data_IF_923157830981
#
_entry.id   IF_923157830981
#
_cell.length_a   1.000
_cell.length_b   1.000
_cell.length_c   1.000
_cell.angle_alpha   90.00
_cell.angle_beta   90.00
_cell.angle_gamma   90.00
#
_symmetry.space_group_name_H-M   'P 1'
#
loop_
_entity.id
_entity.type
_entity.pdbx_description
1 polymer ?
#
# COMPACT_ATOMS: atom_id res chain seq x y z
N UNK A 1 -6.41 53.86 -37.69
CA UNK A 1 -7.66 52.67 -37.76
C UNK A 1 -7.20 51.37 -37.86
N UNK A 2 -8.03 50.56 -36.73
CA UNK A 2 -7.24 49.17 -37.47
C UNK A 2 -8.48 48.46 -37.72
N UNK A 3 -8.15 47.25 -37.88
CA UNK A 3 -7.07 46.61 -39.11
C UNK A 3 -7.79 45.71 -39.90
N UNK A 4 -6.83 45.70 -41.08
CA UNK A 4 -7.03 44.46 -42.13
C UNK A 4 -6.10 43.34 -41.73
N UNK A 5 -6.93 42.08 -42.08
CA UNK A 5 -5.95 40.83 -42.02
C UNK A 5 -7.16 40.14 -43.06
N UNK A 6 -6.68 38.91 -44.03
CA UNK A 6 -6.97 38.41 -44.53
C UNK A 6 -7.04 36.87 -44.59
N UNK A 7 -7.39 35.76 -44.76
CA UNK A 7 -7.83 34.91 -44.91
C UNK A 7 -6.64 34.03 -45.80
N UNK A 8 -5.65 33.38 -45.14
CA UNK A 8 -4.47 32.74 -46.15
C UNK A 8 -4.26 31.34 -45.50
N UNK A 9 -3.96 30.15 -46.30
CA UNK A 9 -3.43 28.96 -45.80
C UNK A 9 -2.90 28.68 -45.24
N UNK A 10 -2.83 27.62 -44.21
CA UNK A 10 -2.12 26.61 -44.21
C UNK A 10 -1.53 25.62 -44.51
N UNK A 11 -0.51 25.64 -45.07
CA UNK A 11 -0.31 23.82 -46.52
C UNK A 11 0.71 23.04 -45.09
N UNK A 12 1.04 21.89 -45.83
CA UNK A 12 1.40 21.26 -45.28
C UNK A 12 2.90 21.17 -45.00
N UNK A 13 3.85 20.99 -44.36
CA UNK A 13 5.40 21.91 -44.60
C UNK A 13 5.99 20.24 -43.85
N UNK A 14 6.71 19.49 -44.56
CA UNK A 14 7.52 18.17 -44.48
C UNK A 14 9.10 18.57 -45.38
N UNK A 15 10.07 19.03 -44.56
CA UNK A 15 11.42 18.90 -44.93
C UNK A 15 12.59 19.24 -43.51
N UNK A 16 13.37 18.42 -43.03
CA UNK A 16 14.81 18.21 -43.21
C UNK A 16 15.09 17.35 -43.16
N UNK A 17 15.60 16.52 -44.00
CA UNK A 17 16.60 15.65 -45.26
C UNK A 17 17.92 15.92 -45.17
N UNK A 18 19.28 15.67 -44.48
CA UNK A 18 20.60 16.05 -44.50
C UNK A 18 21.40 15.32 -45.08
N UNK A 19 21.95 15.33 -46.43
CA UNK A 19 22.72 15.00 -47.51
C UNK A 19 24.36 15.11 -47.26
N UNK A 20 25.51 14.00 -47.31
CA UNK A 20 26.78 13.94 -46.84
C UNK A 20 27.61 14.59 -47.35
N UNK A 21 29.10 14.49 -46.65
CA UNK A 21 30.11 15.00 -47.25
C UNK A 21 31.05 13.69 -46.76
N UNK A 22 31.80 13.27 -47.57
CA UNK A 22 33.30 12.74 -47.62
C UNK A 22 34.70 13.64 -47.31
N UNK A 23 36.09 13.13 -46.95
CA UNK A 23 36.10 11.89 -46.73
C UNK A 23 37.62 11.75 -46.11
N UNK A 24 37.67 10.38 -45.64
CA UNK A 24 38.87 9.72 -45.16
C UNK A 24 40.21 10.41 -45.19
N UNK A 25 41.46 9.67 -44.49
CA UNK A 25 41.86 8.63 -44.60
C UNK A 25 41.97 7.93 -42.97
N UNK A 26 42.92 6.44 -42.37
CA UNK A 26 42.95 5.48 -42.94
C UNK A 26 43.51 4.53 -41.44
N UNK A 27 43.93 3.36 -41.30
CA UNK A 27 43.91 2.11 -42.33
C UNK A 27 42.65 0.53 -41.44
N UNK A 28 42.04 0.15 -42.53
CA UNK A 28 41.69 -1.67 -41.45
C UNK A 28 42.86 -2.33 -41.20
N UNK A 29 42.65 -3.31 -40.21
CA UNK A 29 43.38 -4.64 -40.38
C UNK A 29 42.12 -5.64 -40.54
N UNK A 30 41.89 -6.59 -41.37
CA UNK A 30 41.23 -7.83 -41.90
C UNK A 30 41.39 -8.64 -41.38
N UNK A 31 40.61 -9.50 -41.05
CA UNK A 31 40.24 -10.66 -40.95
C UNK A 31 38.84 -11.61 -41.70
N UNK A 32 39.01 -12.01 -42.71
CA UNK A 32 38.26 -13.29 -43.38
C UNK A 32 38.29 -14.38 -42.83
N UNK A 33 37.50 -15.70 -42.56
CA UNK A 33 36.83 -16.39 -43.74
C UNK A 33 36.29 -17.21 -42.88
N UNK A 34 35.18 -17.91 -44.13
CA UNK A 34 34.12 -19.27 -44.06
C UNK A 34 33.71 -19.41 -43.27
N UNK A 35 32.61 -20.34 -43.12
CA UNK A 35 31.45 -20.53 -44.57
C UNK A 35 31.52 -21.98 -44.51
N UNK A 36 30.30 -22.63 -44.07
CA UNK A 36 29.43 -24.07 -43.67
C UNK A 36 27.92 -23.66 -44.51
N UNK A 37 27.85 -24.61 -45.28
CA UNK A 37 26.14 -24.72 -45.59
C UNK A 37 25.10 -25.99 -45.18
N UNK A 38 23.99 -26.00 -45.22
CA UNK A 38 22.85 -26.78 -44.76
C UNK A 38 22.67 -27.51 -43.62
N UNK A 39 21.43 -28.19 -43.28
CA UNK A 39 19.89 -28.17 -44.25
C UNK A 39 18.72 -28.38 -43.58
N UNK A 40 18.21 -28.12 -44.44
CA UNK A 40 15.96 -28.46 -44.44
C UNK A 40 15.86 -29.50 -43.87
N UNK A 41 14.53 -29.91 -43.23
CA UNK A 41 13.37 -29.78 -43.98
C UNK A 41 11.98 -29.15 -42.66
N UNK A 42 11.36 -28.12 -43.07
CA UNK A 42 10.09 -28.34 -43.14
C UNK A 42 9.03 -28.73 -43.31
N UNK A 43 7.84 -28.60 -42.60
CA UNK A 43 6.78 -29.83 -42.14
C UNK A 43 5.15 -28.54 -41.88
N UNK A 44 4.56 -27.83 -42.69
CA UNK A 44 3.56 -27.18 -42.16
C UNK A 44 2.57 -27.81 -43.24
N UNK A 45 1.29 -28.75 -42.55
CA UNK A 45 -0.01 -28.95 -43.26
C UNK A 45 -1.33 -28.86 -42.17
N UNK A 46 -1.95 -27.88 -42.75
CA UNK A 46 -3.53 -27.75 -42.32
C UNK A 46 -4.10 -27.38 -43.35
N UNK A 47 -5.50 -27.89 -43.58
CA UNK A 47 -6.72 -28.02 -42.75
C UNK A 47 -7.25 -29.22 -43.90
N UNK A 48 -8.71 -30.52 -43.13
CA UNK A 48 -9.18 -30.63 -44.39
C UNK A 48 -10.80 -30.19 -43.41
N UNK A 49 -11.73 -30.08 -43.77
CA UNK A 49 -13.53 -29.95 -43.56
C UNK A 49 -14.13 -31.39 -43.93
N UNK A 50 -15.27 -31.57 -42.83
CA UNK A 50 -16.28 -31.96 -43.84
C UNK A 50 -17.63 -32.59 -42.59
N UNK A 51 -18.18 -31.20 -42.60
CA UNK A 51 -19.79 -31.23 -42.93
C UNK A 51 -20.40 -32.58 -42.59
N UNK A 52 -21.73 -32.73 -42.37
CA UNK A 52 -23.22 -32.65 -43.00
C UNK A 52 -24.15 -31.95 -41.52
N UNK A 53 -25.54 -31.41 -41.91
CA UNK A 53 -26.69 -30.58 -41.38
C UNK A 53 -27.35 -31.87 -40.69
N UNK A 54 -28.44 -31.12 -39.76
CA UNK A 54 -29.59 -31.01 -40.25
C UNK A 54 -29.96 -29.86 -38.82
N UNK A 55 -31.15 -29.49 -39.50
CA UNK A 55 -31.99 -27.60 -39.73
C UNK A 55 -32.84 -27.92 -38.48
N UNK A 56 -32.99 -26.48 -37.34
CA UNK A 56 -34.28 -26.11 -37.16
C UNK A 56 -34.16 -24.88 -36.24
N UNK A 57 -35.06 -24.07 -36.39
CA UNK A 57 -35.02 -22.71 -35.63
C UNK A 57 -35.47 -22.53 -34.29
N UNK A 58 -34.91 -21.50 -33.60
CA UNK A 58 -35.22 -20.40 -33.47
C UNK A 58 -34.43 -19.01 -32.84
N UNK A 59 -34.77 -17.93 -33.17
CA UNK A 59 -34.68 -16.35 -32.49
C UNK A 59 -34.38 -15.97 -31.06
N UNK A 60 -33.53 -15.67 -30.48
CA UNK A 60 -33.41 -14.95 -29.08
C UNK A 60 -32.33 -14.84 -29.11
N UNK A 61 -31.89 -13.53 -28.83
CA UNK A 61 -30.35 -12.26 -28.24
C UNK A 61 -29.88 -12.50 -27.30
N UNK A 62 -28.43 -12.01 -27.31
CA UNK A 62 -27.25 -12.48 -26.34
C UNK A 62 -28.03 -11.52 -25.30
N UNK A 63 -27.90 -11.67 -23.45
CA UNK A 63 -27.73 -11.26 -22.84
C UNK A 63 -26.58 -10.31 -21.93
N UNK A 64 -26.65 -8.85 -21.99
CA UNK A 64 -25.95 -7.97 -22.06
C UNK A 64 -25.09 -8.49 -20.46
N UNK A 65 -23.67 -7.43 -20.82
CA UNK A 65 -22.63 -7.55 -19.39
C UNK A 65 -23.46 -7.34 -17.80
N UNK A 66 -23.12 -8.03 -16.99
CA UNK A 66 -23.70 -7.07 -15.76
C UNK A 66 -23.15 -5.91 -14.94
N UNK A 67 -23.77 -5.19 -14.78
CA UNK A 67 -22.86 -3.81 -13.44
C UNK A 67 -22.95 -4.58 -12.12
N UNK A 68 -22.23 -3.33 -11.55
CA UNK A 68 -22.01 -3.64 -10.22
C UNK A 68 -23.31 -4.02 -9.70
N UNK A 69 -23.33 -4.65 -8.73
CA UNK A 69 -24.32 -5.72 -7.81
C UNK A 69 -24.63 -4.67 -6.96
N UNK A 70 -25.87 -4.83 -6.27
CA UNK A 70 -26.33 -3.82 -5.34
C UNK A 70 -26.51 -4.99 -4.31
N UNK A 71 -26.65 -4.70 -2.76
CA UNK A 71 -26.73 -5.56 -1.40
C UNK A 71 -27.99 -6.24 -1.52
N UNK A 72 -28.51 -7.12 -0.89
CA UNK A 72 -29.17 -7.98 -0.29
C UNK A 72 -30.76 -7.25 0.02
N UNK A 73 -32.04 -7.64 -0.86
CA UNK A 73 -32.80 -6.83 -0.70
C UNK A 73 -33.65 -7.62 1.06
N UNK A 74 -33.92 -6.55 1.72
CA UNK A 74 -34.73 -7.31 2.44
C UNK A 74 -36.44 -7.42 2.12
N UNK A 75 -36.77 -8.74 1.73
CA UNK A 75 -38.14 -9.38 2.21
C UNK A 75 -38.80 -8.83 2.83
N UNK A 76 -40.20 -9.03 3.39
CA UNK A 76 -41.40 -8.59 4.02
C UNK A 76 -41.78 -7.29 4.73
N UNK A 77 -42.63 -6.96 4.16
CA UNK A 77 -43.86 -5.61 4.15
C UNK A 77 -45.09 -6.15 4.96
N UNK A 78 -45.60 -6.50 6.00
CA UNK A 78 -46.86 -6.41 5.95
C UNK A 78 -47.08 -4.39 6.01
N UNK A 79 -48.59 -4.32 5.80
CA UNK A 79 -49.49 -3.21 5.78
C UNK A 79 -50.24 -2.60 6.65
N UNK A 80 -49.73 -1.76 7.82
CA UNK A 80 -50.79 -0.80 8.04
C UNK A 80 -50.10 0.59 8.75
N UNK A 81 -50.45 1.19 8.67
CA UNK A 81 -50.44 2.77 9.39
C UNK A 81 -50.45 3.01 10.77
N UNK A 82 -49.21 3.72 11.10
CA UNK A 82 -49.43 3.92 12.22
C UNK A 82 -48.35 4.92 13.09
N UNK A 83 -48.36 5.53 13.47
CA UNK A 83 -47.67 6.79 13.68
C UNK A 83 -46.47 6.50 14.75
N UNK A 84 -44.87 6.97 14.41
CA UNK A 84 -43.87 7.15 14.91
C UNK A 84 -43.21 8.21 14.62
N UNK A 85 -43.32 9.07 15.53
CA UNK A 85 -42.21 10.05 15.60
C UNK A 85 -40.89 9.75 15.48
N UNK A 86 -39.67 10.29 14.48
CA UNK A 86 -38.65 10.21 14.70
C UNK A 86 -37.93 11.46 14.79
N UNK A 87 -37.59 11.84 16.15
CA UNK A 87 -36.62 12.69 16.33
C UNK A 87 -34.94 12.53 16.26
N UNK A 88 -34.82 12.66 14.98
CA UNK A 88 -33.69 12.63 14.43
C UNK A 88 -33.48 14.30 13.91
N UNK A 89 -32.66 14.94 15.01
CA UNK A 89 -32.07 16.33 14.95
C UNK A 89 -31.43 16.44 13.67
N UNK A 90 -32.60 16.48 12.35
CA UNK A 90 -32.26 16.94 10.60
C UNK A 90 -31.37 18.74 11.35
N UNK A 91 -30.26 19.14 10.95
CA UNK A 91 -29.94 20.71 10.99
C UNK A 91 -30.99 21.31 10.35
N UNK A 92 -30.88 23.04 10.88
CA UNK A 92 -32.46 23.55 10.20
C UNK A 92 -31.77 23.91 9.11
N UNK A 93 -30.62 23.80 8.44
CA UNK A 93 -30.86 23.84 6.84
C UNK A 93 -31.13 23.00 6.06
N UNK A 94 -30.90 21.66 6.49
CA UNK A 94 -31.28 20.33 6.04
C UNK A 94 -32.89 20.24 5.70
N UNK A 95 -33.24 20.60 6.88
CA UNK A 95 -34.78 20.63 6.85
C UNK A 95 -35.35 21.73 6.17
N UNK A 96 -34.84 22.88 6.18
CA UNK A 96 -35.40 24.21 5.31
C UNK A 96 -35.01 23.12 3.81
N UNK A 97 -34.06 22.44 3.46
CA UNK A 97 -33.45 22.26 1.88
C UNK A 97 -34.82 21.16 1.58
N UNK A 98 -35.04 20.21 2.62
CA UNK A 98 -35.84 19.11 2.42
C UNK A 98 -37.45 19.86 2.16
N UNK A 99 -37.86 20.41 2.74
CA UNK A 99 -39.27 20.84 2.58
C UNK A 99 -39.27 21.72 1.50
N UNK A 100 -37.80 22.76 0.84
CA UNK A 100 -38.05 23.61 -0.81
C UNK A 100 -38.62 22.17 -1.29
N UNK A 101 -37.26 20.96 -1.34
CA UNK A 101 -37.20 19.83 -2.24
C UNK A 101 -38.80 19.51 -2.63
N UNK A 102 -39.46 19.44 -1.63
CA UNK A 102 -40.91 18.62 -1.43
C UNK A 102 -42.05 19.77 -2.22
N UNK A 103 -41.55 21.06 -1.89
CA UNK A 103 -42.31 21.73 -2.45
C UNK A 103 -42.28 22.80 -3.60
N UNK A 104 -40.76 22.02 -4.44
CA UNK A 104 -40.83 22.21 -5.95
C UNK A 104 -40.71 21.26 -6.57
N UNK A 105 -40.93 19.62 -5.89
CA UNK A 105 -41.13 18.62 -7.17
C UNK A 105 -42.37 19.13 -7.78
N UNK A 106 -42.82 18.67 -9.27
CA UNK A 106 -44.09 18.71 -9.85
C UNK A 106 -44.80 17.31 -9.28
N UNK A 107 -46.66 17.91 -9.58
CA UNK A 107 -47.08 16.45 -8.58
C UNK A 107 -47.35 15.34 -9.52
N UNK A 108 -46.79 15.33 -10.68
CA UNK A 108 -46.39 14.31 -11.65
C UNK A 108 -44.65 13.84 -11.99
N UNK A 109 -44.60 12.98 -11.51
CA UNK A 109 -42.86 12.85 -12.08
C UNK A 109 -42.58 12.90 -13.46
N UNK A 110 -42.22 13.56 -14.89
CA UNK A 110 -41.85 13.78 -15.56
C UNK A 110 -40.58 13.70 -15.55
N UNK A 111 -39.56 12.41 -15.93
CA UNK A 111 -38.88 11.44 -16.03
C UNK A 111 -38.12 11.59 -17.44
N UNK A 112 -39.14 12.02 -18.54
CA UNK A 112 -38.74 11.96 -19.76
C UNK A 112 -37.67 12.85 -20.25
N UNK A 113 -36.20 12.47 -20.51
CA UNK A 113 -35.30 13.81 -20.83
C UNK A 113 -35.56 14.45 -21.63
N UNK A 114 -35.76 15.52 -21.82
CA UNK A 114 -35.80 16.74 -22.76
C UNK A 114 -35.08 16.56 -24.10
N UNK A 115 -35.87 16.38 -25.58
CA UNK A 115 -35.14 16.40 -26.55
C UNK A 115 -34.08 17.22 -26.79
N UNK A 116 -33.24 16.80 -27.53
CA UNK A 116 -32.52 17.65 -27.21
C UNK A 116 -31.88 19.02 -28.35
N UNK A 117 -31.35 20.04 -27.94
CA UNK A 117 -31.79 21.34 -29.02
C UNK A 117 -31.42 20.96 -30.78
N UNK A 118 -32.27 21.60 -31.42
CA UNK A 118 -32.03 21.25 -32.83
C UNK A 118 -31.33 22.20 -33.36
N UNK A 119 -29.70 21.60 -33.83
CA UNK A 119 -28.38 21.95 -33.97
C UNK A 119 -27.32 21.58 -33.11
N UNK A 120 -27.58 20.84 -31.73
CA UNK A 120 -26.85 19.76 -31.15
C UNK A 120 -26.45 18.52 -31.75
N UNK A 121 -25.47 17.75 -31.92
CA UNK A 121 -23.90 18.38 -32.01
C UNK A 121 -23.32 19.12 -33.07
N UNK A 122 -22.27 20.08 -32.88
CA UNK A 122 -21.28 20.64 -34.34
C UNK A 122 -20.93 19.11 -34.93
N UNK A 123 -21.12 19.38 -35.49
CA UNK A 123 -20.59 18.44 -36.97
C UNK A 123 -18.99 18.20 -36.71
N UNK A 124 -18.16 19.29 -36.39
CA UNK A 124 -16.58 18.82 -36.77
C UNK A 124 -16.35 18.63 -34.90
N UNK A 125 -17.33 18.54 -34.21
CA UNK A 125 -17.51 17.91 -32.63
C UNK A 125 -17.20 16.37 -33.02
N UNK A 126 -18.66 15.94 -33.63
CA UNK A 126 -18.61 14.93 -34.33
C UNK A 126 -17.52 13.91 -34.73
N UNK A 127 -17.46 14.56 -35.94
CA UNK A 127 -15.94 13.82 -36.26
C UNK A 127 -15.09 13.92 -35.73
N UNK A 128 -14.89 14.66 -34.72
CA UNK A 128 -14.13 14.45 -33.42
C UNK A 128 -14.16 12.59 -32.56
N UNK A 129 -15.68 13.25 -31.91
CA UNK A 129 -16.07 11.82 -31.15
C UNK A 129 -15.89 10.47 -32.09
N UNK A 130 -16.13 10.69 -33.01
CA UNK A 130 -16.43 9.53 -34.11
C UNK A 130 -15.06 8.66 -34.33
N UNK A 131 -14.06 9.44 -34.38
CA UNK A 131 -12.47 9.36 -34.38
C UNK A 131 -11.90 8.75 -33.21
N UNK A 132 -12.22 9.71 -31.64
CA UNK A 132 -12.10 9.30 -30.36
C UNK A 132 -12.64 7.59 -30.68
N UNK A 133 -13.95 7.28 -31.23
CA UNK A 133 -14.63 6.38 -30.59
C UNK A 133 -13.45 5.00 -31.59
N UNK A 134 -12.82 4.93 -32.75
CA UNK A 134 -12.35 4.14 -33.70
C UNK A 134 -11.26 3.84 -32.88
N UNK A 135 -10.32 4.60 -32.39
CA UNK A 135 -9.47 4.95 -31.07
C UNK A 135 -9.82 4.25 -30.61
N UNK A 136 -10.25 4.24 -29.60
CA UNK A 136 -10.60 3.47 -28.52
C UNK A 136 -10.64 1.71 -28.80
N UNK A 137 -11.73 1.60 -30.12
CA UNK A 137 -12.05 0.17 -30.57
C UNK A 137 -10.94 -0.38 -30.62
N UNK A 138 -9.29 0.43 -31.26
CA UNK A 138 -7.73 0.43 -31.47
C UNK A 138 -7.32 -0.32 -30.36
N UNK A 139 -7.94 -0.20 -28.96
CA UNK A 139 -7.38 -0.05 -28.13
C UNK A 139 -6.14 0.74 -27.06
N UNK A 140 -6.67 2.10 -27.82
CA UNK A 140 -5.50 3.21 -27.74
C UNK A 140 -6.37 4.05 -26.47
N UNK A 141 -6.00 3.95 -25.57
CA UNK A 141 -6.56 4.88 -24.35
C UNK A 141 -6.10 6.52 -24.15
N UNK A 142 -6.76 7.26 -24.92
CA UNK A 142 -6.34 8.53 -25.34
C UNK A 142 -5.44 9.28 -24.36
N UNK A 143 -6.34 9.53 -22.96
CA UNK A 143 -5.76 10.30 -21.75
C UNK A 143 -4.72 9.57 -21.30
N UNK A 144 -4.57 8.43 -21.21
CA UNK A 144 -3.32 7.48 -21.17
C UNK A 144 -2.09 7.82 -22.34
N UNK A 145 -2.27 7.91 -23.01
CA UNK A 145 -1.34 8.34 -24.40
C UNK A 145 -0.66 10.05 -24.03
N UNK A 146 -1.58 10.65 -23.41
CA UNK A 146 -1.65 11.84 -23.26
C UNK A 146 -0.74 12.07 -21.71
N UNK A 147 -1.37 11.27 -20.45
CA UNK A 147 -0.55 11.35 -19.40
C UNK A 147 1.23 10.51 -19.63
N UNK A 148 1.55 9.96 -20.84
CA UNK A 148 2.63 9.43 -21.22
C UNK A 148 3.59 10.14 -22.06
N UNK A 149 2.98 11.54 -22.48
CA UNK A 149 3.18 12.12 -23.39
C UNK A 149 4.56 12.94 -23.01
N UNK A 150 5.66 13.50 -23.89
CA UNK A 150 7.01 13.88 -23.02
C UNK A 150 6.45 15.38 -23.17
N UNK A 151 5.47 15.77 -24.02
CA UNK A 151 5.04 16.87 -23.95
C UNK A 151 4.23 17.34 -23.66
N UNK A 152 3.43 16.69 -22.16
CA UNK A 152 2.79 17.10 -21.09
C UNK A 152 2.88 17.18 -20.04
N UNK A 153 4.28 16.43 -19.78
CA UNK A 153 5.22 16.32 -18.58
C UNK A 153 6.48 17.62 -18.51
N UNK A 154 6.45 18.29 -19.80
CA UNK A 154 7.20 19.59 -19.91
C UNK A 154 6.77 20.59 -19.03
N UNK A 155 7.02 20.88 -17.82
CA UNK A 155 6.55 22.54 -17.13
C UNK A 155 6.19 23.59 -17.93
N UNK A 156 7.04 23.79 -18.33
CA UNK A 156 6.68 25.34 -19.88
C UNK A 156 5.30 25.28 -20.19
N UNK A 157 5.02 23.47 -20.65
CA UNK A 157 3.80 23.70 -21.31
C UNK A 157 2.74 24.35 -20.50
N UNK A 158 2.65 24.33 -19.49
CA UNK A 158 1.80 25.14 -18.09
C UNK A 158 1.32 26.58 -18.42
N UNK A 159 2.86 27.44 -18.55
CA UNK A 159 2.46 28.68 -19.03
C UNK A 159 1.89 29.26 -20.20
N UNK A 160 2.00 28.06 -21.01
CA UNK A 160 1.56 28.23 -22.44
C UNK A 160 0.26 27.74 -22.41
N UNK A 161 -0.55 26.86 -21.38
CA UNK A 161 -2.09 26.09 -21.58
C UNK A 161 -2.29 27.88 -20.70
N UNK A 162 -1.95 28.42 -19.68
CA UNK A 162 -2.54 29.05 -19.00
C UNK A 162 -2.74 30.72 -19.91
N UNK A 163 -1.59 30.84 -20.30
CA UNK A 163 -1.44 32.22 -21.82
C UNK A 163 -3.21 31.90 -22.77
N UNK A 164 -2.83 30.70 -22.91
CA UNK A 164 -4.07 30.69 -24.29
C UNK A 164 -5.25 30.30 -23.11
N UNK A 165 -5.34 30.11 -21.97
CA UNK A 165 -7.07 30.03 -21.19
C UNK A 165 -7.08 31.72 -20.55
N UNK A 166 -5.91 32.64 -20.87
CA UNK A 166 -6.53 33.92 -20.37
C UNK A 166 -6.04 34.31 -18.80
N UNK A 167 -5.24 33.43 -18.29
CA UNK A 167 -5.02 33.32 -17.03
C UNK A 167 -3.57 33.75 -16.68
N UNK A 168 -3.49 34.96 -16.37
CA UNK A 168 -1.85 35.43 -15.68
C UNK A 168 -1.60 34.69 -14.51
N UNK A 169 -0.03 34.79 -14.48
CA UNK A 169 0.45 34.28 -13.55
C UNK A 169 0.60 34.43 -11.80
N UNK A 170 -0.36 35.62 -11.84
CA UNK A 170 -1.06 36.11 -10.27
C UNK A 170 -3.00 35.06 -10.14
N UNK A 171 -3.70 35.31 -11.13
CA UNK A 171 -4.58 34.96 -10.92
C UNK A 171 -4.77 33.63 -11.14
N UNK A 172 -4.11 32.35 -11.05
CA UNK A 172 -4.08 31.17 -10.31
C UNK A 172 -3.92 31.05 -9.10
N UNK A 173 -3.67 31.97 -8.31
CA UNK A 173 -4.22 32.60 -6.80
C UNK A 173 -4.99 32.84 -6.30
N UNK A 174 -6.12 33.45 -7.38
CA UNK A 174 -7.40 33.98 -6.85
C UNK A 174 -8.15 32.65 -6.29
N UNK A 175 -9.37 32.98 -5.39
CA UNK A 175 -10.00 32.11 -5.05
C UNK A 175 -11.45 32.77 -5.32
N UNK A 176 -12.41 31.78 -4.53
CA UNK A 176 -13.75 32.18 -4.37
C UNK A 176 -14.16 32.80 -3.06
N UNK A 177 -13.32 32.75 -2.19
CA UNK A 177 -13.51 33.45 -1.15
C UNK A 177 -13.60 35.17 -1.15
N UNK A 178 -14.23 35.84 -0.18
CA UNK A 178 -14.13 37.34 -0.14
C UNK A 178 -12.84 37.99 0.12
N UNK A 179 -12.39 38.86 -0.85
CA UNK A 179 -11.31 39.98 -0.59
C UNK A 179 -10.76 40.17 0.88
N UNK A 180 -11.78 40.52 1.63
CA UNK A 180 -11.06 40.52 3.35
C UNK A 180 -10.46 39.14 3.87
N UNK A 181 -11.00 38.16 3.73
CA UNK A 181 -10.33 36.93 3.50
C UNK A 181 -9.29 36.34 3.40
N UNK A 182 -9.10 36.32 1.47
CA UNK A 182 -8.25 36.41 1.56
C UNK A 182 -7.69 37.55 -0.02
N UNK A 183 -6.24 37.95 -0.40
CA UNK A 183 -5.45 38.75 -1.30
C UNK A 183 -4.60 38.10 -1.41
N UNK A 184 -4.23 37.71 -2.89
CA UNK A 184 -2.95 37.36 -3.49
C UNK A 184 -1.81 38.87 -3.63
N UNK A 185 -2.37 40.05 -4.15
CA UNK A 185 -2.02 40.60 -3.95
C UNK A 185 -1.91 41.44 -2.79
N UNK A 186 -2.30 41.32 -1.69
CA UNK A 186 -2.30 41.97 -0.66
C UNK A 186 -0.78 41.26 0.44
N UNK A 187 -0.07 40.53 0.21
CA UNK A 187 1.28 39.84 0.72
C UNK A 187 1.97 41.09 1.47
N UNK A 188 3.11 40.76 2.43
CA UNK A 188 4.02 41.06 2.59
C UNK A 188 5.16 41.08 1.85
N UNK A 189 6.28 41.93 1.59
CA UNK A 189 7.09 41.40 0.65
C UNK A 189 7.94 40.18 1.14
N UNK A 190 8.36 39.40 2.70
CA UNK A 190 8.90 38.68 2.98
C UNK A 190 7.56 37.48 2.63
N UNK A 191 6.43 37.51 2.26
CA UNK A 191 5.74 36.11 2.04
C UNK A 191 5.60 35.80 0.51
N UNK A 192 6.82 36.42 -0.34
CA UNK A 192 6.77 35.86 -1.61
C UNK A 192 8.27 34.91 -1.72
N UNK A 193 7.82 33.91 -2.14
CA UNK A 193 8.49 33.01 -2.92
C UNK A 193 10.13 33.37 -2.92
N UNK A 194 10.39 34.42 -3.28
CA UNK A 194 12.15 35.01 -3.48
C UNK A 194 12.60 35.32 -2.28
N UNK A 195 11.60 36.19 -1.26
CA UNK A 195 12.56 36.65 -0.16
C UNK A 195 12.45 35.66 0.67
N UNK A 196 11.46 34.71 0.75
CA UNK A 196 11.56 33.58 1.53
C UNK A 196 12.47 32.62 1.23
N UNK A 197 12.93 32.77 0.10
CA UNK A 197 14.17 31.63 -0.32
C UNK A 197 15.91 32.04 0.17
N UNK A 198 15.57 33.60 -0.15
CA UNK A 198 16.86 34.49 0.07
C UNK A 198 16.81 34.18 1.81
N UNK A 199 15.95 34.40 2.57
CA UNK A 199 15.65 34.60 4.25
C UNK A 199 16.66 33.28 4.44
N UNK A 200 16.10 32.13 3.84
CA UNK A 200 16.24 30.67 4.16
C UNK A 200 17.56 30.61 3.73
N UNK A 201 18.35 30.93 3.20
CA UNK A 201 20.27 31.28 2.77
C UNK A 201 20.75 31.92 3.85
N UNK A 202 20.57 32.68 3.89
CA UNK A 202 20.78 33.74 4.73
C UNK A 202 20.78 32.88 6.37
N UNK A 203 19.87 32.42 6.69
CA UNK A 203 19.83 31.26 7.90
C UNK A 203 20.49 30.15 7.60
N UNK A 204 20.71 29.59 6.82
CA UNK A 204 21.68 28.32 6.33
C UNK A 204 23.31 29.06 6.34
N UNK A 205 23.22 30.21 6.10
CA UNK A 205 24.86 30.42 6.10
C UNK A 205 24.96 31.20 7.43
N UNK A 206 23.95 31.54 7.96
CA UNK A 206 24.35 31.79 9.54
C UNK A 206 24.90 31.11 10.70
N UNK A 207 23.93 29.64 10.04
CA UNK A 207 24.08 28.26 11.05
C UNK A 207 25.32 27.88 10.37
N UNK A 208 25.84 27.53 9.38
CA UNK A 208 26.92 27.03 8.99
C UNK A 208 27.98 27.94 9.90
N UNK A 209 27.85 29.22 9.48
CA UNK A 209 29.10 30.11 10.25
C UNK A 209 28.91 30.04 12.04
N UNK A 210 28.22 30.13 12.49
CA UNK A 210 28.00 29.51 14.12
C UNK A 210 28.24 28.24 14.11
N UNK A 211 28.55 27.14 13.55
CA UNK A 211 28.87 25.98 13.81
C UNK A 211 30.61 26.14 13.38
N UNK A 212 30.46 26.64 12.76
CA UNK A 212 32.17 26.75 12.54
C UNK A 212 32.87 27.36 13.51
N UNK A 213 32.17 28.46 13.92
CA UNK A 213 32.96 29.42 15.60
C UNK A 213 32.78 28.66 16.38
N UNK A 214 32.10 27.50 16.72
CA UNK A 214 31.62 26.49 17.69
C UNK A 214 32.57 25.72 17.97
N UNK A 215 33.66 25.22 17.23
CA UNK A 215 34.74 24.65 17.26
C UNK A 215 35.76 24.71 18.40
N UNK A 216 35.96 25.65 19.36
CA UNK A 216 36.98 25.79 20.01
C UNK A 216 35.78 26.35 21.21
N UNK A 217 35.48 25.29 22.12
CA UNK A 217 35.28 25.20 23.21
C UNK A 217 34.75 23.91 23.98
N UNK A 218 35.08 24.14 25.34
CA UNK A 218 35.31 22.87 26.35
C UNK A 218 34.16 22.31 26.64
N UNK A 219 33.89 20.93 26.33
CA UNK A 219 32.03 20.25 26.11
C UNK A 219 31.72 19.51 27.73
N UNK A 220 32.85 20.44 28.42
CA UNK A 220 32.56 19.75 30.03
C UNK A 220 31.11 20.36 30.07
N UNK A 221 29.91 19.96 30.93
CA UNK A 221 28.81 20.90 30.82
C UNK A 221 28.97 21.70 32.35
N UNK A 222 30.14 20.78 33.74
CA UNK A 222 30.15 21.92 34.54
C UNK A 222 30.48 23.19 34.45
N UNK A 223 31.35 23.37 33.41
CA UNK A 223 32.34 24.88 33.40
C UNK A 223 30.62 25.61 32.63
N UNK A 224 29.71 25.52 32.32
CA UNK A 224 28.96 26.31 31.69
C UNK A 224 27.82 27.05 33.00
N UNK A 225 28.42 28.39 33.46
CA UNK A 225 28.26 28.98 34.19
C UNK A 225 26.58 29.55 33.75
N UNK A 226 25.44 29.59 34.38
CA UNK A 226 24.50 30.55 33.95
C UNK A 226 24.76 32.00 33.59
N UNK A 227 24.28 32.12 32.29
CA UNK A 227 23.79 33.34 31.72
C UNK A 227 22.96 33.62 32.55
N UNK A 228 22.97 35.64 32.96
CA UNK A 228 22.35 36.30 33.86
C UNK A 228 21.08 36.30 33.58
N UNK A 229 20.16 36.44 33.88
CA UNK A 229 18.71 37.01 33.82
C UNK A 229 18.69 38.27 33.54
N UNK A 230 19.49 39.64 33.35
CA UNK A 230 19.35 40.83 33.32
C UNK A 230 19.22 40.83 31.80
N UNK A 231 19.69 39.81 31.16
CA UNK A 231 20.13 40.12 29.74
C UNK A 231 18.87 39.39 28.97
N UNK A 232 18.41 37.59 29.35
CA UNK A 232 18.17 37.44 28.48
C UNK A 232 16.48 36.65 29.24
N UNK A 233 16.36 37.94 30.27
CA UNK A 233 15.01 37.33 31.03
C UNK A 233 15.13 35.97 31.70
N UNK A 234 13.91 36.35 32.59
CA UNK A 234 13.62 34.54 33.82
C UNK A 234 13.28 33.66 32.66
N UNK A 235 13.86 32.28 33.05
CA UNK A 235 13.65 31.36 31.47
C UNK A 235 11.84 30.82 31.95
N UNK A 236 11.65 30.86 30.96
CA UNK A 236 9.93 30.21 30.76
C UNK A 236 9.88 28.23 30.65
N UNK A 237 9.44 27.89 31.73
CA UNK A 237 9.77 26.19 31.52
C UNK A 237 8.68 25.89 30.23
N UNK A 238 7.83 26.86 29.97
CA UNK A 238 6.88 26.31 28.86
C UNK A 238 7.55 25.36 27.32
N UNK A 239 8.57 26.30 27.42
CA UNK A 239 9.61 25.33 26.21
C UNK A 239 10.38 23.91 26.78
N UNK A 240 9.96 23.28 27.82
CA UNK A 240 10.65 22.44 28.56
C UNK A 240 9.23 21.17 28.15
N UNK A 241 9.06 21.09 27.20
CA UNK A 241 8.18 19.93 26.89
C UNK A 241 8.93 19.33 27.08
N UNK A 242 8.60 18.05 28.21
CA UNK A 242 9.27 16.97 28.91
C UNK A 242 9.96 15.88 27.70
N UNK A 243 11.18 15.81 27.19
CA UNK A 243 11.80 15.02 26.62
C UNK A 243 11.59 13.23 26.74
N UNK A 244 10.56 13.48 27.72
CA UNK A 244 10.06 11.67 28.01
C UNK A 244 9.71 11.17 26.53
N UNK A 245 9.72 9.29 26.62
CA UNK A 245 9.31 8.65 25.36
C UNK A 245 7.89 9.14 25.10
N UNK A 246 7.76 9.34 24.08
CA UNK A 246 5.93 9.10 23.53
C UNK A 246 5.09 7.92 23.63
N UNK A 247 4.29 8.10 24.72
CA UNK A 247 3.59 7.19 25.22
C UNK A 247 2.25 6.87 24.38
N UNK A 248 2.21 7.31 23.10
CA UNK A 248 1.66 6.85 22.27
C UNK A 248 1.73 6.52 20.91
N UNK A 249 1.71 4.94 20.50
CA UNK A 249 2.49 4.72 18.83
C UNK A 249 1.13 5.06 17.98
N UNK A 250 2.16 6.30 17.27
CA UNK A 250 1.30 7.21 15.98
C UNK A 250 1.37 6.91 14.65
N UNK A 251 2.89 5.80 14.94
CA UNK A 251 3.30 5.74 14.01
C UNK A 251 4.62 4.46 14.44
N UNK A 252 4.61 2.93 13.89
CA UNK A 252 5.77 2.30 14.09
C UNK A 252 7.13 2.79 14.27
N UNK A 253 7.96 2.22 14.78
CA UNK A 253 9.16 2.92 14.64
C UNK A 253 10.77 1.57 14.26
N UNK A 254 10.69 0.63 14.68
CA UNK A 254 11.45 -0.68 14.67
C UNK A 254 10.50 -1.71 14.30
N UNK A 255 10.07 -2.36 13.21
CA UNK A 255 9.27 -3.29 12.77
C UNK A 255 9.71 -4.66 12.49
N UNK A 256 9.16 -5.45 13.09
CA UNK A 256 9.52 -7.12 12.38
C UNK A 256 8.20 -7.59 11.67
N UNK A 257 8.41 -8.10 10.72
CA UNK A 257 7.86 -8.65 9.53
C UNK A 257 7.28 -9.44 9.43
N UNK A 258 7.02 -10.74 8.04
CA UNK A 258 6.41 -11.75 8.52
C UNK A 258 6.39 -12.97 9.43
N UNK A 259 5.07 -13.21 10.01
CA UNK A 259 4.89 -14.64 10.88
C UNK A 259 4.34 -15.34 10.22
N UNK A 260 4.55 -16.84 9.73
CA UNK A 260 3.81 -17.55 9.42
C UNK A 260 3.37 -18.74 10.17
N UNK A 261 2.48 -19.68 9.90
CA UNK A 261 1.79 -20.55 10.94
C UNK A 261 1.29 -21.66 10.42
N UNK A 262 0.97 -22.91 10.95
CA UNK A 262 0.36 -24.04 10.38
C UNK A 262 0.03 -24.73 11.26
N UNK A 263 -1.60 -25.51 11.48
CA UNK A 263 -1.70 -26.84 11.95
C UNK A 263 -1.34 -27.79 11.29
N UNK A 264 -0.96 -28.83 12.16
CA UNK A 264 -1.01 -30.21 11.39
C UNK A 264 -1.48 -31.43 12.76
N UNK A 265 -1.51 -32.86 12.20
CA UNK A 265 -1.83 -33.69 13.14
C UNK A 265 -1.31 -33.59 14.65
N UNK A 266 -2.10 -33.50 15.35
CA UNK A 266 -1.47 -33.43 17.10
C UNK A 266 -0.42 -32.37 17.20
N UNK A 267 -0.33 -31.11 16.35
CA UNK A 267 -0.01 -29.36 16.56
C UNK A 267 -0.01 -28.65 15.92
N UNK A 268 0.66 -27.72 15.96
CA UNK A 268 0.84 -26.43 15.59
C UNK A 268 2.46 -25.91 15.32
N UNK A 269 2.68 -25.45 14.14
CA UNK A 269 4.10 -25.23 13.69
C UNK A 269 3.96 -23.40 13.18
N UNK A 270 4.93 -22.63 13.94
CA UNK A 270 5.15 -21.31 13.85
C UNK A 270 6.25 -20.95 13.13
N UNK A 271 6.98 -20.11 12.17
CA UNK A 271 8.54 -19.48 12.30
C UNK A 271 7.79 -17.82 12.09
N UNK A 272 9.31 -17.16 12.44
CA UNK A 272 9.27 -15.97 12.13
C UNK A 272 10.68 -15.31 11.94
N UNK A 273 11.15 -14.81 10.90
CA UNK A 273 12.49 -14.35 10.95
C UNK A 273 12.99 -13.41 12.34
N UNK A 274 14.25 -13.29 12.47
CA UNK A 274 14.99 -12.62 13.46
C UNK A 274 14.68 -11.37 13.17
N UNK A 275 14.45 -10.43 12.14
CA UNK A 275 14.71 -8.95 12.09
C UNK A 275 14.00 -8.02 12.41
N UNK A 276 14.29 -7.04 13.06
CA UNK A 276 13.84 -5.71 13.05
C UNK A 276 14.40 -4.37 12.31
N UNK A 277 13.75 -4.20 11.28
CA UNK A 277 14.19 -3.05 10.87
C UNK A 277 13.62 -1.34 11.30
N UNK A 278 14.47 -0.74 11.10
CA UNK A 278 13.98 0.68 11.31
C UNK A 278 13.94 1.33 9.71
N UNK A 279 12.70 1.47 9.46
CA UNK A 279 12.17 1.91 8.00
C UNK A 279 12.47 1.20 6.98
N UNK A 280 13.82 1.25 6.53
CA UNK A 280 14.93 0.79 5.33
C UNK A 280 16.11 -0.59 5.72
N UNK A 281 16.56 0.32 7.19
CA UNK A 281 17.59 -0.22 7.54
C UNK A 281 17.14 -1.23 8.42
N UNK A 282 18.19 -2.69 8.51
CA UNK A 282 17.88 -3.63 8.89
C UNK A 282 18.58 -3.79 10.35
N UNK A 283 17.99 -2.92 11.19
CA UNK A 283 18.79 -2.08 12.22
C UNK A 283 18.98 -3.23 13.54
N UNK A 284 18.35 -4.17 13.87
CA UNK A 284 18.57 -5.40 14.80
C UNK A 284 18.33 -6.63 14.22
N UNK A 285 19.90 -7.54 13.34
CA UNK A 285 19.59 -8.97 13.22
C UNK A 285 19.27 -9.84 13.71
N UNK A 286 18.96 -10.10 15.53
CA UNK A 286 18.79 -10.98 16.03
C UNK A 286 17.61 -10.64 17.27
N UNK A 287 16.32 -10.44 16.56
CA UNK A 287 15.20 -10.14 17.59
C UNK A 287 14.20 -11.40 17.72
N UNK A 288 14.12 -11.92 18.33
CA UNK A 288 13.27 -13.45 18.83
C UNK A 288 11.75 -12.79 18.99
N UNK A 289 11.17 -12.98 18.03
CA UNK A 289 9.83 -12.44 17.63
C UNK A 289 9.08 -13.83 17.95
N UNK A 290 9.30 -14.71 18.52
CA UNK A 290 8.51 -15.78 18.89
C UNK A 290 8.88 -15.48 20.13
N UNK A 291 7.15 -15.99 21.29
CA UNK A 291 7.26 -15.88 22.50
C UNK A 291 6.52 -17.28 22.99
N UNK A 292 7.12 -17.69 23.92
CA UNK A 292 6.13 -18.97 24.90
C UNK A 292 6.02 -18.37 26.09
N UNK A 293 4.53 -18.89 26.39
CA UNK A 293 3.75 -18.14 26.82
C UNK A 293 3.04 -19.69 27.96
N UNK A 294 3.47 -20.19 29.62
CA UNK A 294 2.74 -20.80 30.05
C UNK A 294 3.66 -22.29 29.06
N UNK A 295 2.79 -23.88 29.35
CA UNK A 295 3.36 -24.89 28.92
C UNK A 295 2.81 -25.04 27.31
N UNK A 296 2.63 -24.41 26.52
CA UNK A 296 1.72 -24.69 25.67
C UNK A 296 0.98 -23.57 24.77
N UNK A 297 1.63 -22.49 24.67
CA UNK A 297 1.19 -21.46 23.69
C UNK A 297 2.09 -20.65 22.94
N UNK A 298 2.17 -20.23 22.13
CA UNK A 298 3.62 -19.44 21.21
C UNK A 298 2.90 -18.71 20.59
N UNK A 299 3.08 -17.22 20.65
CA UNK A 299 2.74 -15.93 19.89
C UNK A 299 3.69 -15.49 18.85
N UNK A 300 3.27 -15.64 17.87
CA UNK A 300 4.58 -14.51 16.98
C UNK A 300 4.24 -13.18 16.50
N UNK A 301 4.90 -12.30 16.57
CA UNK A 301 4.41 -11.34 16.62
C UNK A 301 5.61 -10.28 15.31
N UNK A 302 4.14 -9.33 14.69
CA UNK A 302 4.43 -8.38 13.41
C UNK A 302 4.37 -7.45 13.60
N UNK A 303 4.72 -6.05 13.19
CA UNK A 303 4.56 -4.72 13.79
C UNK A 303 6.00 -4.11 14.25
N UNK A 304 5.34 -3.36 15.12
CA UNK A 304 6.41 -2.49 16.12
C UNK A 304 6.85 -3.55 17.64
N UNK A 305 8.06 -3.95 17.14
CA UNK A 305 9.16 -4.25 18.65
C UNK A 305 9.04 -3.90 19.92
N UNK A 306 8.92 -2.27 20.04
CA UNK A 306 8.39 -1.64 21.18
C UNK A 306 6.80 -2.05 21.85
N UNK A 307 5.81 -2.15 20.85
CA UNK A 307 4.50 -2.47 21.36
C UNK A 307 4.60 -3.90 21.75
N UNK A 308 5.17 -5.00 21.04
CA UNK A 308 5.40 -6.28 21.12
C UNK A 308 6.30 -6.49 22.51
N UNK A 309 7.10 -5.76 22.73
CA UNK A 309 7.84 -6.05 24.33
C UNK A 309 6.86 -5.29 25.57
N UNK A 310 5.66 -4.00 25.10
CA UNK A 310 4.99 -4.01 25.73
C UNK A 310 3.90 -5.32 25.99
N UNK A 311 2.93 -5.67 25.17
CA UNK A 311 2.35 -7.41 25.22
C UNK A 311 3.35 -8.16 26.12
N UNK A 312 4.69 -8.48 25.58
CA UNK A 312 5.48 -9.65 26.22
C UNK A 312 5.07 -9.80 27.94
N UNK A 313 5.67 -8.40 28.53
CA UNK A 313 5.82 -8.11 30.14
C UNK A 313 4.23 -8.02 30.67
N UNK A 314 2.95 -7.57 29.43
CA UNK A 314 1.50 -7.81 30.17
C UNK A 314 1.24 -9.35 29.91
N UNK A 315 1.34 -10.10 29.28
CA UNK A 315 1.36 -11.43 29.22
C UNK A 315 2.71 -12.24 30.51
N UNK A 316 3.60 -12.14 30.55
CA UNK A 316 4.07 -12.65 31.57
C UNK A 316 3.50 -11.99 32.87
N UNK A 317 2.68 -10.58 33.58
CA UNK A 317 2.33 -10.44 34.75
C UNK A 317 0.73 -10.81 34.89
N UNK A 318 0.31 -11.68 33.76
CA UNK A 318 -0.99 -12.35 33.96
C UNK A 318 -0.68 -13.98 34.43
N UNK A 319 0.15 -14.47 33.16
CA UNK A 319 0.67 -15.65 33.99
C UNK A 319 0.87 -16.08 35.22
N UNK A 320 2.18 -15.13 35.40
CA UNK A 320 2.54 -14.92 36.88
C UNK A 320 1.37 -14.86 38.13
N UNK A 321 0.33 -14.33 38.26
CA UNK A 321 -0.80 -13.94 38.67
C UNK A 321 -1.25 -15.77 38.85
N UNK A 322 -2.11 -15.79 37.46
CA UNK A 322 -2.74 -17.29 37.24
C UNK A 322 -2.02 -18.26 37.88
N UNK A 323 -0.71 -18.65 37.68
CA UNK A 323 0.24 -19.33 38.22
C UNK A 323 0.23 -19.45 40.00
N UNK A 324 -0.04 -18.37 40.36
CA UNK A 324 0.03 -18.03 42.06
C UNK A 324 -1.36 -18.26 42.52
N UNK A 325 -2.54 -18.05 41.62
CA UNK A 325 -4.07 -18.40 41.70
C UNK A 325 -4.24 -20.13 42.57
N UNK A 326 -4.85 -19.67 43.48
CA UNK A 326 -5.36 -21.09 44.40
C UNK A 326 -5.91 -22.22 43.60
N UNK A 327 -6.19 -22.11 42.25
CA UNK A 327 -7.43 -22.42 41.34
C UNK A 327 -6.70 -23.59 40.47
N UNK A 328 -5.33 -23.11 40.28
CA UNK A 328 -4.82 -24.43 39.24
C UNK A 328 -5.30 -24.93 38.10
N UNK A 329 -5.36 -22.80 37.45
CA UNK A 329 -6.12 -23.43 36.26
C UNK A 329 -4.79 -22.55 34.96
N UNK A 330 -4.35 -23.25 34.33
CA UNK A 330 -3.18 -22.79 32.84
C UNK A 330 -3.81 -21.85 32.11
N UNK A 331 -2.99 -20.92 31.47
CA UNK A 331 -3.48 -20.39 30.59
C UNK A 331 -3.72 -21.06 29.22
N UNK A 332 -4.56 -21.71 28.98
CA UNK A 332 -4.31 -21.76 27.04
C UNK A 332 -4.42 -20.81 25.89
N UNK A 333 -4.11 -21.39 25.20
CA UNK A 333 -4.00 -20.54 23.55
C UNK A 333 -5.19 -19.53 23.27
N UNK A 334 -6.10 -20.37 23.34
CA UNK A 334 -7.75 -19.94 23.15
C UNK A 334 -7.68 -18.46 24.65
N UNK A 335 -7.58 -18.70 25.61
CA UNK A 335 -7.72 -17.97 26.84
C UNK A 335 -6.88 -16.18 26.17
N UNK A 336 -5.09 -16.75 25.99
CA UNK A 336 -4.61 -15.75 25.78
C UNK A 336 -5.14 -14.38 24.40
N UNK A 337 -5.54 -15.65 23.25
CA UNK A 337 -6.12 -15.03 21.95
C UNK A 337 -7.61 -13.99 22.47
N UNK A 338 -8.26 -14.75 23.24
CA UNK A 338 -9.34 -13.77 23.97
C UNK A 338 -9.08 -12.67 24.36
N UNK A 339 -7.85 -12.69 25.19
CA UNK A 339 -7.20 -11.80 25.96
C UNK A 339 -6.90 -10.49 25.95
N UNK A 340 -5.90 -11.07 24.09
CA UNK A 340 -5.39 -9.99 23.41
C UNK A 340 -5.86 -9.15 22.62
N UNK A 341 -7.45 -10.28 21.86
CA UNK A 341 -8.32 -9.32 20.99
C UNK A 341 -9.15 -8.01 21.93
N UNK A 342 -9.32 -8.58 23.15
CA UNK A 342 -10.20 -7.46 24.04
C UNK A 342 -8.73 -6.01 23.89
N UNK A 343 -7.72 -6.47 24.18
CA UNK A 343 -6.53 -5.66 24.70
C UNK A 343 -6.55 -4.44 23.13
N UNK A 344 -6.13 -5.23 22.04
CA UNK A 344 -6.41 -4.74 20.47
C UNK A 344 -7.28 -3.56 20.86
N UNK A 345 -8.65 -4.34 20.92
CA UNK A 345 -9.65 -3.27 20.45
C UNK A 345 -10.53 -2.64 21.39
N UNK A 346 -9.80 -2.46 22.67
CA UNK A 346 -9.42 -1.36 23.79
C UNK A 346 -8.64 -0.06 23.02
N UNK A 347 -7.76 -0.67 22.64
CA UNK A 347 -6.28 0.14 22.60
C UNK A 347 -6.84 1.17 21.29
N UNK A 348 -7.59 0.54 20.73
CA UNK A 348 -7.96 1.50 19.13
C UNK A 348 -9.41 2.05 19.67
N UNK A 349 -10.05 1.57 20.71
CA UNK A 349 -10.95 2.37 20.82
C UNK A 349 -10.52 3.40 21.75
N UNK A 350 -9.49 3.94 22.73
CA UNK A 350 -8.68 4.77 23.20
C UNK A 350 -8.07 5.26 22.19
N UNK A 351 -8.11 5.64 20.50
CA UNK A 351 -7.35 5.89 20.01
C UNK A 351 -5.37 5.93 20.09
N UNK A 352 -5.29 5.15 20.50
CA UNK A 352 -4.03 4.15 20.79
C UNK A 352 -3.54 3.42 20.52
N UNK A 353 -3.96 2.50 19.07
CA UNK A 353 -3.57 0.88 19.00
C UNK A 353 -2.03 0.61 19.49
N UNK A 354 -2.09 -0.44 19.70
CA UNK A 354 -1.27 -1.33 19.78
C UNK A 354 -0.22 -1.36 18.51
N UNK A 355 0.24 -1.65 17.46
CA UNK A 355 0.90 -1.15 15.97
C UNK A 355 1.54 -2.62 15.87
N UNK A 356 0.53 -4.21 16.36
CA UNK A 356 1.03 -5.30 15.94
C UNK A 356 -0.04 -5.90 15.45
N UNK A 357 0.54 -7.24 14.47
CA UNK A 357 -0.58 -8.17 14.37
C UNK A 357 0.19 -9.51 15.10
N UNK A 358 -0.54 -10.29 15.59
CA UNK A 358 0.05 -11.35 16.36
C UNK A 358 -0.95 -12.72 15.67
N UNK A 359 -0.12 -13.82 15.69
CA UNK A 359 -0.51 -15.43 15.70
C UNK A 359 -0.57 -15.86 16.72
N UNK A 360 -1.59 -16.16 17.41
CA UNK A 360 -1.38 -17.36 18.69
C UNK A 360 -1.63 -18.83 18.10
N UNK A 361 -0.70 -19.22 18.33
CA UNK A 361 -0.39 -20.87 18.58
C UNK A 361 -0.36 -21.61 19.72
N UNK A 362 -1.29 -22.81 19.92
CA UNK A 362 -0.90 -23.43 20.77
C UNK A 362 -1.86 -24.79 20.68
N UNK A 363 -2.27 -25.01 22.02
CA UNK A 363 -3.67 -25.81 22.48
C UNK A 363 -5.20 -25.02 22.98
N UNK A 364 -6.12 -25.50 22.69
CA UNK A 364 -7.17 -25.20 23.57
C UNK A 364 -7.38 -25.58 24.95
N UNK A 365 -8.62 -25.37 25.74
CA UNK A 365 -8.92 -26.37 27.18
C UNK A 365 -9.68 -27.26 26.69
N UNK A 366 -9.44 -28.09 24.98
CA UNK A 366 -9.85 -29.49 24.88
C UNK A 366 -8.84 -30.19 24.20
N UNK A 367 -7.27 -29.54 24.58
CA UNK A 367 -5.82 -30.18 23.65
C UNK A 367 -6.27 -30.41 21.93
N UNK A 368 -7.01 -29.37 21.59
CA UNK A 368 -7.12 -29.50 20.46
C UNK A 368 -6.34 -28.37 19.88
N UNK A 369 -5.31 -28.84 18.56
CA UNK A 369 -4.50 -27.66 18.21
C UNK A 369 -5.75 -26.16 17.79
N UNK A 370 -4.76 -24.78 18.50
CA UNK A 370 -5.50 -24.16 18.20
C UNK A 370 -4.17 -22.97 17.61
N UNK A 371 -4.87 -21.92 16.36
CA UNK A 371 -4.06 -21.19 16.26
C UNK A 371 -4.85 -20.19 15.34
N UNK A 372 -4.87 -19.00 15.41
CA UNK A 372 -6.01 -17.44 15.66
C UNK A 372 -4.77 -15.96 15.38
N UNK A 373 -5.52 -15.44 14.31
CA UNK A 373 -4.62 -14.10 14.10
C UNK A 373 -5.80 -12.94 15.27
N UNK A 374 -4.41 -11.98 15.48
CA UNK A 374 -5.07 -10.97 16.03
C UNK A 374 -4.97 -9.63 15.63
N UNK A 375 -5.04 -8.66 15.11
CA UNK A 375 -4.67 -7.39 14.99
C UNK A 375 -5.01 -5.86 15.79
N UNK A 376 -3.90 -5.24 15.45
CA UNK A 376 -4.15 -3.69 15.36
C UNK A 376 -5.65 -2.67 15.90
N UNK A 377 -6.76 -3.49 14.85
CA UNK A 377 -7.78 -3.45 14.95
C UNK A 377 -8.91 -4.20 15.88
N UNK A 378 -8.24 -5.26 16.35
CA UNK A 378 -9.06 -6.57 17.01
C UNK A 378 -9.88 -6.99 16.46
N UNK A 379 -9.60 -7.13 14.59
CA UNK A 379 -10.38 -8.05 13.94
C UNK A 379 -9.61 -8.84 14.46
N UNK A 380 -9.86 -10.39 14.53
CA UNK A 380 -9.87 -12.10 14.66
C UNK A 380 -10.49 -12.68 13.99
N UNK A 381 -9.59 -13.77 13.57
CA UNK A 381 -10.26 -14.81 12.71
C UNK A 381 -9.06 -15.94 12.87
N UNK A 382 -9.55 -17.96 12.79
CA UNK A 382 -8.87 -18.88 12.88
C UNK A 382 -9.08 -19.42 11.71
N UNK A 383 -7.72 -20.37 11.23
CA UNK A 383 -7.19 -20.62 9.83
C UNK A 383 -6.24 -21.99 10.36
N UNK A 384 -6.77 -23.21 9.28
CA UNK A 384 -5.53 -24.30 9.64
C UNK A 384 -4.22 -24.04 9.13
N UNK A 385 -4.07 -22.37 8.28
CA UNK A 385 -2.53 -21.75 8.33
C UNK A 385 -3.06 -20.26 7.88
N UNK A 386 -2.12 -19.84 8.82
CA UNK A 386 -2.23 -18.43 8.73
C UNK A 386 -0.79 -17.54 8.12
N UNK A 387 -0.64 -16.14 7.95
CA UNK A 387 0.40 -15.23 8.27
C UNK A 387 0.26 -13.56 8.09
N UNK A 388 0.99 -13.30 8.44
CA UNK A 388 1.19 -11.71 8.55
C UNK A 388 1.85 -11.14 7.85
N UNK A 389 1.74 -9.78 6.92
CA UNK A 389 2.58 -8.89 6.89
C UNK A 389 2.70 -9.78 5.42
N UNK A 390 3.98 -9.20 4.77
CA UNK A 390 3.94 -10.00 3.26
C UNK A 390 3.56 -11.35 3.08
N UNK A 391 3.67 -12.49 4.35
CA UNK A 391 3.28 -13.82 4.40
C UNK A 391 1.93 -13.85 3.91
N UNK A 392 1.03 -12.61 4.21
CA UNK A 392 -0.39 -12.96 3.94
C UNK A 392 -0.49 -12.82 2.46
N UNK A 393 0.61 -12.17 1.28
CA UNK A 393 0.68 -12.25 -0.05
C UNK A 393 1.44 -13.36 -0.64
N UNK A 394 2.03 -13.96 0.17
CA UNK A 394 3.25 -14.64 -0.47
C UNK A 394 3.48 -16.16 0.30
N UNK A 395 3.23 -16.11 1.61
CA UNK A 395 3.32 -17.58 2.37
C UNK A 395 1.48 -18.36 1.93
N UNK A 396 0.69 -17.25 2.76
CA UNK A 396 -0.60 -18.14 2.33
C UNK A 396 -1.10 -18.77 0.92
N UNK A 397 -0.91 -18.09 -0.53
CA UNK A 397 -1.18 -19.20 -1.16
C UNK A 397 -0.54 -19.96 -1.69
N UNK A 398 1.10 -20.82 -1.03
CA UNK A 398 1.81 -22.12 -1.26
C UNK A 398 1.30 -22.70 -0.17
N UNK A 399 0.89 -21.96 1.08
CA UNK A 399 0.11 -22.80 1.67
C UNK A 399 -1.17 -23.33 1.64
N UNK A 400 -2.51 -23.09 1.08
CA UNK A 400 -3.11 -23.43 0.20
C UNK A 400 -3.08 -24.41 -0.78
N UNK A 401 -2.30 -24.64 -1.53
CA UNK A 401 -1.61 -25.09 -2.86
C UNK A 401 -0.91 -26.40 -1.83
N UNK A 402 -0.49 -26.72 -0.99
CA UNK A 402 0.06 -27.49 -0.44
C UNK A 402 -0.99 -28.63 0.78
N UNK A 403 -1.72 -27.79 1.16
CA UNK A 403 -2.75 -27.98 2.30
C UNK A 403 -4.30 -27.14 2.03
N UNK A 404 -4.56 -27.74 0.26
CA UNK A 404 -6.50 -27.42 0.13
C UNK A 404 -7.07 -27.44 1.44
N UNK A 405 -8.64 -26.99 1.20
CA UNK A 405 -9.42 -26.68 2.49
C UNK A 405 -10.22 -28.02 2.67
N UNK A 406 -10.09 -28.87 1.26
CA UNK A 406 -10.35 -30.72 1.38
C UNK A 406 -9.46 -31.51 1.82
N UNK A 407 -8.11 -30.84 2.19
CA UNK A 407 -7.36 -32.06 3.18
C UNK A 407 -7.51 -31.50 4.20
N UNK A 408 -7.73 -32.85 4.95
CA UNK A 408 -8.14 -33.06 6.81
C UNK A 408 -6.62 -32.40 7.66
N UNK A 409 -6.92 -31.29 8.49
CA UNK A 409 -5.57 -31.12 9.66
C UNK A 409 -5.19 -32.40 9.89
N UNK A 410 -6.13 -33.62 9.99
CA UNK A 410 -5.53 -34.71 10.67
C UNK A 410 -4.77 -35.53 9.72
N UNK A 411 -4.52 -35.54 7.99
CA UNK A 411 -3.35 -35.95 7.47
C UNK A 411 -2.00 -35.02 6.94
N UNK A 412 -2.26 -34.03 7.64
CA UNK A 412 -0.74 -32.97 7.74
C UNK A 412 0.03 -33.33 8.73
N UNK A 413 1.34 -33.82 8.37
CA UNK A 413 2.05 -34.58 9.37
C UNK A 413 3.48 -33.03 10.24
N UNK A 414 4.02 -33.33 11.01
CA UNK A 414 4.53 -32.68 11.06
C UNK A 414 6.05 -32.49 10.51
N UNK A 415 6.22 -33.52 9.92
CA UNK A 415 7.38 -32.89 9.00
C UNK A 415 6.93 -32.18 7.59
N UNK A 416 5.92 -32.47 6.79
CA UNK A 416 5.18 -31.43 6.15
C UNK A 416 5.15 -30.01 6.59
N UNK A 417 4.28 -29.62 7.78
CA UNK A 417 4.10 -28.63 8.13
C UNK A 417 5.70 -27.89 8.05
N UNK A 418 6.05 -28.82 8.77
CA UNK A 418 7.54 -28.25 9.33
C UNK A 418 8.36 -27.46 7.51
N UNK A 419 8.31 -28.99 7.06
CA UNK A 419 8.95 -28.07 5.13
C UNK A 419 8.38 -27.15 4.38
N UNK A 420 7.16 -26.79 4.86
CA UNK A 420 5.89 -25.87 3.89
C UNK A 420 6.21 -24.48 4.65
N UNK A 421 6.46 -24.63 5.85
CA UNK A 421 7.10 -23.17 6.45
C UNK A 421 9.02 -23.11 6.37
N UNK A 422 9.27 -23.59 5.92
CA UNK A 422 10.74 -23.70 5.38
C UNK A 422 10.82 -22.82 4.19
N UNK A 423 10.18 -23.71 3.18
CA UNK A 423 9.44 -23.20 1.66
C UNK A 423 8.87 -21.72 1.74
N UNK A 424 7.83 -21.41 2.32
CA UNK A 424 7.65 -20.03 3.00
C UNK A 424 8.11 -19.06 3.08
N UNK A 425 9.33 -19.66 3.91
CA UNK A 425 10.26 -18.47 4.88
C UNK A 425 11.46 -18.25 3.29
N UNK A 426 11.58 -19.27 2.42
CA UNK A 426 12.79 -18.98 1.54
C UNK A 426 12.06 -18.48 0.33
N UNK A 427 10.68 -18.48 0.13
CA UNK A 427 9.77 -17.59 -0.64
C UNK A 427 9.63 -16.06 -0.52
N UNK A 428 9.68 -15.94 1.00
CA UNK A 428 9.80 -14.81 1.67
C UNK A 428 10.73 -13.64 1.82
N UNK A 429 12.01 -14.24 2.12
CA UNK A 429 13.65 -14.07 1.80
C UNK A 429 13.82 -13.58 0.26
N UNK A 430 13.55 -14.39 -0.94
CA UNK A 430 13.61 -13.44 -2.30
C UNK A 430 12.81 -12.51 -2.64
N UNK A 431 11.92 -12.19 -1.97
CA UNK A 431 10.60 -11.50 -2.37
C UNK A 431 10.60 -10.08 -1.46
N UNK A 432 10.58 -10.28 0.14
CA UNK A 432 10.41 -9.01 1.36
C UNK A 432 11.38 -8.58 1.16
N UNK A 433 11.74 -7.46 0.96
CA UNK A 433 12.90 -6.70 1.10
C UNK A 433 13.38 -6.19 2.80
N UNK A 434 12.67 -7.17 3.84
CA UNK A 434 12.43 -6.31 5.13
C UNK A 434 12.46 -7.98 5.76
N UNK A 435 12.85 -9.15 5.17
CA UNK A 435 13.38 -10.24 6.00
C UNK A 435 14.82 -10.66 5.87
N UNK A 436 15.07 -11.68 6.57
CA UNK A 436 16.46 -12.13 6.89
C UNK A 436 16.81 -13.99 6.42
N UNK A 437 17.71 -14.05 6.35
CA UNK A 437 17.89 -15.54 6.08
C UNK A 437 17.76 -16.10 7.09
N UNK A 438 17.77 -15.92 8.54
CA UNK A 438 18.00 -16.06 9.87
C UNK A 438 16.63 -16.22 10.45
N UNK A 439 16.38 -17.27 10.98
CA UNK A 439 14.70 -17.38 11.30
C UNK A 439 14.76 -18.62 12.74
N UNK A 440 14.06 -18.15 13.96
CA UNK A 440 13.21 -19.05 14.76
C UNK A 440 11.93 -19.65 14.06
N UNK A 441 11.97 -21.16 14.59
CA UNK A 441 10.89 -21.75 14.11
C UNK A 441 10.18 -22.32 15.46
N UNK A 442 9.31 -22.35 16.19
CA UNK A 442 8.66 -23.34 17.02
C UNK A 442 7.34 -24.52 16.50
N UNK A 443 7.98 -25.71 17.60
CA UNK A 443 6.71 -26.60 17.25
C UNK A 443 5.67 -26.75 18.59
N UNK A 444 4.97 -26.44 18.57
CA UNK A 444 3.96 -27.05 19.50
C UNK A 444 3.28 -28.32 19.56
N UNK A 445 3.66 -28.89 20.49
CA UNK A 445 3.05 -30.73 20.59
C UNK A 445 2.55 -30.85 21.68
N UNK A 446 1.67 -32.26 21.92
CA UNK A 446 0.75 -32.41 23.50
C UNK A 446 1.97 -32.48 24.27
N UNK A 447 3.05 -32.90 24.19
CA UNK A 447 4.20 -33.02 25.01
C UNK A 447 4.80 -31.91 25.10
N UNK A 448 4.40 -30.63 24.55
CA UNK A 448 5.44 -29.21 24.87
C UNK A 448 5.86 -28.15 23.59
N UNK A 449 6.75 -27.26 23.90
CA UNK A 449 7.22 -26.34 22.54
C UNK A 449 8.81 -26.74 22.52
N UNK A 450 8.64 -27.00 21.16
CA UNK A 450 9.91 -27.28 20.82
C UNK A 450 10.38 -25.87 20.06
N UNK A 451 11.46 -25.63 20.34
CA UNK A 451 11.27 -23.83 19.87
C UNK A 451 13.48 -24.40 19.22
N UNK A 452 13.43 -23.63 18.06
CA UNK A 452 14.59 -23.70 17.27
C UNK A 452 14.80 -22.74 16.50
N UNK A 453 15.79 -21.98 17.46
CA UNK A 453 16.42 -21.00 16.70
C UNK A 453 17.22 -20.55 16.01
N UNK A 454 17.50 -19.46 15.68
CA UNK A 454 18.79 -19.13 14.66
C UNK A 454 19.06 -20.76 13.43
N UNK A 455 18.09 -21.24 12.82
CA UNK A 455 17.94 -21.32 12.09
C UNK A 455 18.43 -20.57 10.61
N UNK A 456 19.27 -21.28 9.59
CA UNK A 456 19.24 -20.53 8.39
C UNK A 456 18.52 -21.07 7.11
N UNK A 457 17.84 -20.06 6.23
CA UNK A 457 17.59 -20.72 4.94
C UNK A 457 18.20 -21.68 3.90
N UNK A 458 18.26 -22.69 3.84
CA UNK A 458 19.01 -23.32 3.10
C UNK A 458 18.56 -23.86 1.74
N UNK A 459 19.47 -24.21 0.66
CA UNK A 459 18.94 -24.66 -0.72
C UNK A 459 18.05 -23.17 -1.19
N UNK A 460 19.26 -22.43 -1.22
CA UNK A 460 19.01 -21.29 -2.02
C UNK A 460 19.23 -21.63 -3.63
N UNK A 461 18.60 -20.78 -4.25
CA UNK A 461 18.99 -20.76 -5.75
C UNK A 461 18.89 -19.89 -6.41
N UNK A 462 20.65 -19.02 -6.54
CA UNK A 462 20.97 -18.34 -7.39
C UNK A 462 21.39 -18.30 -8.63
N UNK A 463 22.00 -19.25 -9.29
CA UNK A 463 22.87 -19.91 -10.36
C UNK A 463 22.29 -19.02 -11.42
N UNK A 464 20.93 -19.27 -11.53
CA UNK A 464 20.10 -18.30 -13.04
C UNK A 464 21.14 -16.40 -13.19
N UNK A 465 21.45 -16.21 -11.91
CA UNK A 465 22.34 -14.96 -12.06
C UNK A 465 23.07 -14.65 -12.94
N UNK A 466 24.44 -16.14 -13.01
CA UNK A 466 25.19 -15.61 -13.88
C UNK A 466 24.93 -15.73 -15.28
N UNK A 467 23.73 -15.99 -15.88
CA UNK A 467 22.87 -15.98 -17.39
C UNK A 467 22.35 -14.15 -17.33
N UNK A 468 22.52 -13.82 -16.23
CA UNK A 468 21.44 -11.81 -16.74
C UNK A 468 22.59 -11.14 -17.31
N UNK A 469 22.74 -10.36 -18.02
CA UNK A 469 23.40 -9.31 -18.82
C UNK A 469 22.63 -8.26 -19.13
N UNK A 470 23.07 -7.07 -18.06
CA UNK A 470 22.27 -5.87 -18.77
C UNK A 470 20.71 -6.08 -18.52
N UNK A 471 20.22 -5.22 -19.32
CA UNK A 471 18.43 -5.07 -19.07
C UNK A 471 17.47 -4.34 -20.43
N UNK A 472 18.25 -5.71 -21.37
CA UNK A 472 18.45 -4.85 -22.80
C UNK A 472 19.04 -5.77 -23.99
N UNK A 473 19.71 -4.83 -24.75
CA UNK A 473 20.08 -5.23 -25.84
C UNK A 473 22.03 -5.63 -25.77
N UNK A 474 22.47 -5.91 -24.49
CA UNK A 474 23.87 -6.11 -24.28
C UNK A 474 24.00 -7.49 -24.07
N UNK A 475 24.36 -7.93 -25.51
CA UNK A 475 25.02 -9.08 -25.47
C UNK A 475 26.50 -9.21 -25.14
N UNK A 476 26.96 -10.75 -24.95
CA UNK A 476 28.18 -11.02 -24.44
C UNK A 476 29.67 -10.15 -24.40
#
# INVERSE_FOLDING_TARGET
MASLLGLGAYQSSSEDEGEPRHSSPTPNIEHKDEGTEASKTAGRITPTENTNNHILTDEAPLKALSGPIMGPLHDGAPSSADKLSIDAQLSPASAARTLIHDLTLPPVANLDIPPSPPGSPEPMANAKFTHFLSLKKQGTHFNEKLANSSSLRNPSLLRKLMDHAGIDEQAQYNTSLPAELWNSSGLPSWGYKEELLKSQKETRIFSTKRLSAASIMNHFPEAWGRPRNDVYGPYNPSYLQTSGPKSHTQSPAVTGTSVVAVKFNGGVAIAADNLASYGSLARFSDVKRLRVFGESAVIGFSGDVSDMQHIDRLLESIDIRENYSTHGNTLNAKNLHTYLSKVFYKRRSEFNPLWNQVLVAGFDGNNQPFLSSADLLGTTFSAPHLATGFGAHLAIPILRRLFPEERPVEEITKEEAVNALKECLKVLWYRDARSLDKFSLAVITKEGVEMHEDQKIEKQSWAFAESIRGYGAQVN
#
